data_IF_665394735568
#
_entry.id   IF_665394735568
#
_cell.length_a   1.000
_cell.length_b   1.000
_cell.length_c   1.000
_cell.angle_alpha   90.00
_cell.angle_beta   90.00
_cell.angle_gamma   90.00
#
_symmetry.space_group_name_H-M   'P 1'
#
loop_
_entity.id
_entity.type
_entity.pdbx_description
1 polymer ?
#
# COMPACT_ATOMS: atom_id res chain seq x y z
N UNK A 1 8.29 -25.27 -18.28
CA UNK A 1 6.87 -24.33 -18.92
C UNK A 1 6.91 -23.44 -18.83
N UNK A 2 6.12 -22.79 -20.31
CA UNK A 2 6.07 -21.74 -21.12
C UNK A 2 4.91 -20.72 -20.37
N UNK A 3 5.45 -19.67 -19.31
CA UNK A 3 4.67 -18.66 -19.04
C UNK A 3 4.00 -17.55 -19.84
N UNK A 4 4.86 -17.24 -20.94
CA UNK A 4 4.24 -16.68 -22.19
C UNK A 4 2.83 -17.13 -22.43
N UNK A 5 3.46 -18.24 -23.25
CA UNK A 5 2.16 -18.58 -23.51
C UNK A 5 0.69 -19.29 -23.42
N UNK A 6 1.09 -19.27 -21.72
CA UNK A 6 0.32 -19.22 -20.87
C UNK A 6 -0.42 -18.04 -21.01
N UNK A 7 -0.68 -16.98 -20.59
CA UNK A 7 -0.60 -15.78 -20.45
C UNK A 7 -1.13 -15.31 -21.63
N UNK A 8 -0.59 -14.97 -22.63
CA UNK A 8 -1.02 -14.89 -24.30
C UNK A 8 -2.50 -15.66 -24.42
N UNK A 9 -2.93 -16.89 -24.08
CA UNK A 9 -4.00 -17.81 -23.70
C UNK A 9 -4.74 -17.20 -22.83
N UNK A 10 -4.35 -16.75 -21.90
CA UNK A 10 -5.50 -16.32 -20.83
C UNK A 10 -6.34 -15.10 -21.31
N UNK A 11 -5.42 -13.84 -22.01
CA UNK A 11 -6.03 -12.92 -22.84
C UNK A 11 -6.98 -12.66 -23.67
N UNK A 12 -6.38 -14.27 -24.71
CA UNK A 12 -7.32 -14.47 -25.97
C UNK A 12 -8.68 -14.90 -25.41
N UNK A 13 -8.75 -15.99 -24.21
CA UNK A 13 -9.90 -16.25 -24.11
C UNK A 13 -10.82 -15.71 -23.22
N UNK A 14 -10.17 -14.66 -22.20
CA UNK A 14 -10.69 -13.80 -21.50
C UNK A 14 -10.91 -11.97 -21.96
N UNK A 15 -10.47 -12.20 -23.13
CA UNK A 15 -10.04 -10.58 -23.63
C UNK A 15 -9.54 -9.35 -22.65
N UNK A 16 -8.57 -9.75 -21.97
CA UNK A 16 -7.86 -8.99 -21.06
C UNK A 16 -6.59 -8.24 -22.05
N UNK A 17 -6.15 -6.80 -21.55
CA UNK A 17 -5.08 -5.98 -21.84
C UNK A 17 -3.81 -6.06 -20.71
N UNK A 18 -2.55 -6.83 -21.20
CA UNK A 18 -2.03 -6.89 -19.76
C UNK A 18 -0.69 -5.18 -19.99
N UNK A 19 -1.08 -4.44 -18.99
CA UNK A 19 -0.43 -3.53 -18.29
C UNK A 19 1.00 -3.72 -18.07
N UNK A 20 2.37 -3.55 -18.47
CA UNK A 20 3.54 -3.80 -18.45
C UNK A 20 3.69 -2.40 -17.13
N UNK A 21 5.03 -2.70 -16.15
CA UNK A 21 5.57 -1.79 -15.43
C UNK A 21 5.60 -1.12 -15.94
N UNK A 22 6.68 -1.17 -17.13
CA UNK A 22 7.64 -0.21 -18.16
C UNK A 22 6.37 0.59 -19.12
N UNK A 23 5.33 -0.07 -19.22
CA UNK A 23 4.48 1.26 -19.90
C UNK A 23 3.32 2.03 -19.24
N UNK A 24 3.58 2.13 -17.60
CA UNK A 24 3.33 3.14 -17.11
C UNK A 24 4.29 4.19 -17.03
N UNK A 25 3.78 5.63 -17.72
CA UNK A 25 3.99 6.39 -17.19
C UNK A 25 4.86 6.70 -15.98
N UNK A 26 6.35 6.95 -16.01
CA UNK A 26 7.53 7.31 -14.67
C UNK A 26 6.50 8.42 -13.80
N UNK A 27 5.91 7.33 -12.91
CA UNK A 27 5.85 8.43 -11.69
C UNK A 27 6.97 9.56 -10.98
N UNK A 28 6.25 11.18 -11.28
CA UNK A 28 7.57 11.77 -10.56
C UNK A 28 8.27 11.30 -9.66
N UNK A 29 9.58 11.25 -9.45
CA UNK A 29 10.07 10.80 -8.56
C UNK A 29 10.14 11.98 -7.15
N UNK A 30 9.43 11.89 -6.17
CA UNK A 30 9.42 12.07 -5.34
C UNK A 30 10.73 12.64 -4.90
N UNK A 31 11.22 13.40 -3.63
CA UNK A 31 12.37 13.91 -3.06
C UNK A 31 12.90 12.52 -2.42
N UNK A 32 13.86 12.39 -2.16
CA UNK A 32 14.60 11.58 -1.28
C UNK A 32 13.91 10.93 -0.07
N UNK A 33 13.73 10.12 0.69
CA UNK A 33 12.73 9.60 1.99
C UNK A 33 12.87 10.51 3.50
N UNK A 34 12.34 11.30 3.41
CA UNK A 34 11.69 12.33 5.11
C UNK A 34 11.15 10.64 5.39
N UNK A 35 11.87 10.30 6.61
CA UNK A 35 11.53 9.47 7.60
C UNK A 35 10.22 9.18 7.44
N UNK A 36 9.65 7.89 7.01
CA UNK A 36 7.90 8.24 7.28
C UNK A 36 7.45 8.64 8.52
N UNK A 37 6.28 9.96 8.81
CA UNK A 37 6.05 10.49 9.52
C UNK A 37 4.55 9.71 10.15
N UNK A 38 4.09 9.24 11.28
CA UNK A 38 2.69 8.84 11.59
C UNK A 38 2.03 9.86 10.75
N UNK A 39 0.63 9.38 10.46
CA UNK A 39 -0.44 10.23 9.64
C UNK A 39 -1.24 10.24 10.52
N UNK A 40 -1.54 9.70 11.92
CA UNK A 40 -2.08 9.87 13.45
C UNK A 40 -2.60 8.64 13.43
N UNK A 41 -3.28 8.81 15.26
CA UNK A 41 -3.81 7.52 15.78
C UNK A 41 -4.42 6.89 15.43
N UNK A 42 -5.90 7.84 14.51
CA UNK A 42 -7.23 7.53 13.87
C UNK A 42 -6.93 6.87 12.65
N UNK A 43 -6.32 7.61 11.77
CA UNK A 43 -6.08 7.23 10.28
C UNK A 43 -5.05 5.58 10.78
N UNK A 44 -4.05 5.30 11.62
CA UNK A 44 -3.61 3.94 11.57
C UNK A 44 -4.57 3.14 11.84
N UNK A 45 -5.57 3.49 12.98
CA UNK A 45 -6.09 2.06 13.41
C UNK A 45 -7.51 1.88 12.26
N UNK A 46 -7.85 2.92 11.47
CA UNK A 46 -8.70 2.57 10.51
C UNK A 46 -7.57 1.58 9.03
N UNK A 47 -6.53 2.10 8.90
CA UNK A 47 -5.66 1.35 8.28
C UNK A 47 -5.26 -0.05 8.30
N UNK A 48 -5.01 0.33 9.92
CA UNK A 48 -4.99 -1.45 10.74
C UNK A 48 -6.47 -2.25 10.30
N UNK A 49 -7.57 -1.89 10.39
CA UNK A 49 -8.71 -2.77 10.26
C UNK A 49 -9.21 -3.07 8.82
N UNK A 50 -8.48 -2.23 8.16
CA UNK A 50 -8.81 -2.65 6.43
C UNK A 50 -7.91 -3.72 6.22
N UNK A 51 -6.45 -3.73 7.12
CA UNK A 51 -5.71 -4.81 6.71
C UNK A 51 -5.94 -5.88 7.17
N UNK A 52 -6.35 -5.73 8.20
CA UNK A 52 -7.21 -7.06 8.98
C UNK A 52 -8.23 -7.83 8.54
N UNK A 53 -9.16 -7.20 7.65
CA UNK A 53 -9.91 -8.14 6.41
C UNK A 53 -9.55 -8.22 5.31
N UNK A 54 -8.33 -7.46 5.07
CA UNK A 54 -8.01 -8.02 3.76
C UNK A 54 -8.03 -6.84 2.78
N UNK A 55 -9.15 -6.04 3.07
CA UNK A 55 -9.82 -4.87 2.17
C UNK A 55 -8.91 -3.44 1.32
N UNK A 56 -7.90 -4.03 0.16
CA UNK A 56 -7.17 -3.72 -0.08
C UNK A 56 -7.59 -2.26 -1.15
N UNK A 57 -9.04 -2.27 -1.91
CA UNK A 57 -9.55 -1.41 -2.61
C UNK A 57 -9.62 0.06 -1.04
N UNK A 58 -10.16 -0.14 -0.15
CA UNK A 58 -10.22 0.68 1.11
C UNK A 58 -8.89 1.07 1.47
N UNK A 59 -8.48 0.60 1.39
CA UNK A 59 -6.14 0.82 1.86
C UNK A 59 -6.51 1.76 1.02
N UNK A 60 -6.47 1.38 -0.18
CA UNK A 60 -5.79 2.68 -1.27
C UNK A 60 -6.46 3.85 -1.39
N UNK A 61 -7.77 3.83 -1.31
CA UNK A 61 -8.55 4.84 -1.22
C UNK A 61 -8.16 5.74 0.08
N UNK A 62 -7.76 4.88 1.17
CA UNK A 62 -7.32 5.70 2.41
C UNK A 62 -5.76 6.39 1.81
N UNK A 63 -4.84 5.43 1.63
CA UNK A 63 -3.94 5.52 1.16
C UNK A 63 -4.23 7.22 0.16
N UNK A 64 -5.01 7.10 -0.31
CA UNK A 64 -5.02 8.28 -1.55
C UNK A 64 -5.04 9.41 -1.14
N UNK A 65 -6.15 9.58 -0.10
CA UNK A 65 -6.81 10.72 0.75
C UNK A 65 -5.66 11.46 1.62
N UNK A 66 -4.38 9.91 1.87
CA UNK A 66 -3.31 10.61 3.05
C UNK A 66 -2.68 10.95 2.28
N UNK A 67 -2.10 10.98 1.15
CA UNK A 67 -1.41 11.42 -0.26
C UNK A 67 -1.72 12.75 0.03
N UNK A 68 -3.17 13.61 0.08
CA UNK A 68 -3.07 15.20 0.25
C UNK A 68 -2.80 15.77 0.95
N UNK A 69 -2.33 15.04 2.05
CA UNK A 69 -2.27 15.68 3.24
C UNK A 69 -0.43 16.17 3.48
N UNK A 70 0.13 17.27 3.67
CA UNK A 70 1.10 17.83 3.96
C UNK A 70 1.85 16.70 4.26
N UNK A 71 3.56 16.53 4.20
CA UNK A 71 4.26 15.39 5.27
C UNK A 71 3.95 13.88 5.09
N UNK A 72 3.11 13.25 4.34
CA UNK A 72 2.36 12.25 4.69
C UNK A 72 3.02 11.14 3.04
N UNK A 73 3.83 12.08 2.50
CA UNK A 73 4.06 11.16 1.23
C UNK A 73 5.00 10.03 1.51
N UNK A 74 6.19 9.89 1.89
CA UNK A 74 6.84 9.14 2.77
C UNK A 74 6.27 7.56 3.29
N UNK A 75 5.14 7.92 3.77
CA UNK A 75 4.20 7.04 4.83
C UNK A 75 3.23 6.47 3.30
N UNK A 76 2.71 6.91 2.33
CA UNK A 76 1.89 6.81 1.92
C UNK A 76 2.79 5.45 0.71
N UNK A 77 3.59 6.35 0.24
CA UNK A 77 4.92 5.37 -0.21
C UNK A 77 4.56 3.80 -0.38
N UNK A 78 5.80 3.97 0.78
CA UNK A 78 5.76 3.09 1.73
C UNK A 78 4.78 1.79 1.98
N UNK A 79 3.77 2.37 2.47
CA UNK A 79 2.56 1.47 2.66
C UNK A 79 2.05 0.89 1.61
N UNK A 80 1.78 1.69 -0.23
CA UNK A 80 1.39 1.01 -1.35
C UNK A 80 2.22 0.01 -1.77
N UNK A 81 3.62 0.04 -1.59
CA UNK A 81 4.29 -0.56 -1.84
C UNK A 81 4.29 -2.31 -1.28
N UNK A 82 3.98 -2.56 -0.15
CA UNK A 82 3.22 -3.42 0.24
C UNK A 82 2.22 -4.16 -0.03
N UNK A 83 0.94 -3.12 -0.14
CA UNK A 83 -0.43 -3.31 -0.81
C UNK A 83 -0.06 -3.88 -2.10
N UNK A 84 0.55 -3.30 -2.57
CA UNK A 84 1.17 -3.69 -4.46
C UNK A 84 1.38 -4.97 -4.58
N UNK A 85 2.97 -5.41 -3.68
CA UNK A 85 3.24 -6.73 -3.34
C UNK A 85 2.56 -7.78 -2.82
N UNK A 86 1.40 -7.28 -2.74
CA UNK A 86 -0.07 -8.03 -1.52
C UNK A 86 0.83 -8.68 -0.31
N UNK A 87 1.91 -8.13 0.19
CA UNK A 87 2.35 -8.30 1.30
C UNK A 87 1.75 -7.61 2.36
N UNK A 88 0.54 -8.16 3.48
CA UNK A 88 -0.56 -7.79 4.15
C UNK A 88 0.27 -7.94 5.30
N UNK A 89 1.71 -8.77 5.74
CA UNK A 89 2.34 -9.15 6.86
C UNK A 89 3.01 -8.07 6.88
N UNK A 90 4.22 -7.89 6.28
CA UNK A 90 4.83 -6.37 6.08
C UNK A 90 3.95 -5.26 6.16
N UNK A 91 2.92 -5.28 5.91
CA UNK A 91 1.76 -3.76 6.05
C UNK A 91 1.53 -3.82 7.52
N UNK A 92 1.00 -4.61 7.83
CA UNK A 92 0.23 -4.41 9.19
C UNK A 92 1.98 -4.66 10.53
N UNK A 93 2.63 -5.19 10.32
CA UNK A 93 4.22 -4.64 10.67
C UNK A 93 4.65 -3.41 10.80
N UNK A 94 4.40 -2.52 9.59
CA UNK A 94 5.08 -1.35 9.29
C UNK A 94 4.38 -0.49 10.24
N UNK A 95 2.52 -0.67 9.58
CA UNK A 95 1.66 0.39 10.51
C UNK A 95 2.02 0.00 12.11
N UNK A 96 2.03 -1.08 12.63
CA UNK A 96 2.71 -0.85 13.86
C UNK A 96 3.51 -0.40 14.59
N UNK A 97 4.65 -0.20 13.77
CA UNK A 97 5.62 0.39 14.18
C UNK A 97 5.26 2.29 14.57
N UNK A 98 4.60 2.68 14.12
CA UNK A 98 3.69 4.23 14.69
C UNK A 98 2.97 3.98 15.44
N UNK A 99 2.23 3.02 16.01
CA UNK A 99 1.27 3.14 17.67
C UNK A 99 2.55 3.17 18.81
N UNK A 100 2.31 4.38 18.83
CA UNK A 100 3.25 4.88 20.09
C UNK A 100 2.41 3.46 21.17
N UNK A 101 3.32 3.03 22.49
CA UNK A 101 2.79 1.69 22.81
C UNK A 101 1.85 1.79 23.55
N UNK A 102 1.02 0.82 23.13
CA UNK A 102 -0.50 0.57 23.81
C UNK A 102 0.21 0.22 25.90
N UNK A 103 0.87 0.68 26.44
CA UNK A 103 1.59 0.08 27.73
C UNK A 103 1.98 1.20 28.07
N UNK A 104 0.88 2.18 28.91
CA UNK A 104 0.89 2.78 30.04
C UNK A 104 -0.67 3.28 30.40
N UNK A 105 -1.77 2.72 30.61
CA UNK A 105 -2.62 3.26 31.86
C UNK A 105 -3.40 1.63 31.88
N UNK A 106 -2.88 0.92 32.75
CA UNK A 106 -4.02 0.27 33.85
C UNK A 106 -3.34 0.26 34.94
N UNK A 107 -4.33 1.29 35.88
CA UNK A 107 -4.24 1.54 36.94
C UNK A 107 -4.75 0.43 38.25
#
# INVERSE_FOLDING_TARGET
VDVKRLRDKLALYLGLDWIYADEMPPVPATPAPTKPRSPGPAHLEELLRLGEIGYVRGIEAKLADLARLDGNAAFVETSKSFVQGFDMTGYIAFLKTFQPGKEETRG
#
